data_IF_599296557569
#
_entry.id   IF_599296557569
#
_cell.length_a   1.000
_cell.length_b   1.000
_cell.length_c   1.000
_cell.angle_alpha   90.00
_cell.angle_beta   90.00
_cell.angle_gamma   90.00
#
_symmetry.space_group_name_H-M   'P 1'
#
loop_
_entity.id
_entity.type
_entity.pdbx_description
1 polymer ?
#
# COMPACT_ATOMS: atom_id res chain seq x y z
N UNK A 1 35.29 -3.17 -18.75
CA UNK A 1 35.32 -2.48 -17.66
C UNK A 1 34.83 -1.19 -17.40
N UNK A 2 34.78 -0.80 -18.16
CA UNK A 2 33.85 0.12 -18.67
C UNK A 2 32.47 0.40 -17.98
N UNK A 3 31.23 -0.86 -18.30
CA UNK A 3 30.47 -0.86 -17.61
C UNK A 3 30.31 -1.19 -16.29
N UNK A 4 31.22 -1.94 -15.89
CA UNK A 4 31.47 -1.66 -14.20
C UNK A 4 31.24 -0.84 -13.25
N UNK A 5 32.00 0.48 -14.08
CA UNK A 5 32.31 1.65 -13.65
C UNK A 5 31.03 2.66 -13.65
N UNK A 6 30.47 2.66 -14.44
CA UNK A 6 28.81 3.06 -15.29
C UNK A 6 27.83 2.73 -13.91
N UNK A 7 27.79 1.09 -13.69
CA UNK A 7 27.10 0.95 -12.61
C UNK A 7 27.43 0.92 -11.45
N UNK A 8 28.56 1.52 -11.16
CA UNK A 8 28.61 1.70 -9.59
C UNK A 8 28.54 3.19 -9.43
N UNK A 9 29.12 4.16 -10.47
CA UNK A 9 28.66 5.20 -11.02
C UNK A 9 26.88 5.61 -10.30
N UNK A 10 26.34 4.86 -11.20
CA UNK A 10 24.61 5.05 -10.96
C UNK A 10 24.45 5.08 -9.63
N UNK A 11 24.67 3.57 -9.49
CA UNK A 11 24.34 3.04 -7.74
C UNK A 11 25.02 4.12 -6.64
N UNK A 12 25.92 4.97 -7.06
CA UNK A 12 26.08 5.95 -5.97
C UNK A 12 25.43 6.96 -5.88
N UNK A 13 25.24 7.32 -7.30
CA UNK A 13 24.78 8.76 -7.29
C UNK A 13 22.61 9.16 -7.41
N UNK A 14 22.37 7.29 -7.38
CA UNK A 14 21.06 7.28 -7.88
C UNK A 14 20.42 6.62 -6.47
N UNK A 15 21.81 6.03 -6.00
CA UNK A 15 20.81 4.89 -5.07
C UNK A 15 20.45 5.62 -4.03
N UNK A 16 20.46 6.81 -2.82
CA UNK A 16 19.65 7.24 -2.04
C UNK A 16 18.36 8.07 -2.65
N UNK A 17 18.47 8.18 -3.91
CA UNK A 17 17.02 8.76 -4.58
C UNK A 17 16.27 7.79 -4.92
N UNK A 18 16.98 6.20 -5.14
CA UNK A 18 16.18 5.30 -5.58
C UNK A 18 15.41 4.53 -3.97
N UNK A 19 16.13 4.64 -2.99
CA UNK A 19 15.67 3.60 -1.76
C UNK A 19 14.56 4.49 -0.95
N UNK A 20 13.36 4.48 -1.47
CA UNK A 20 12.47 5.01 -0.77
C UNK A 20 12.03 3.63 -0.03
N UNK A 21 11.96 2.43 -0.12
CA UNK A 21 11.67 1.66 1.01
C UNK A 21 12.54 0.16 1.25
N UNK A 22 12.52 -0.12 2.39
CA UNK A 22 13.04 -1.40 2.70
C UNK A 22 13.23 -2.48 1.28
N UNK A 23 12.11 -2.46 0.35
CA UNK A 23 12.17 -3.58 -0.49
C UNK A 23 12.96 -3.09 -1.93
N UNK A 24 13.63 -2.02 -2.01
CA UNK A 24 14.08 -1.15 -2.54
C UNK A 24 15.51 -1.40 -2.39
N UNK A 25 16.25 -1.42 -1.23
CA UNK A 25 17.29 -1.53 -0.57
C UNK A 25 17.67 -3.03 -0.98
N UNK A 26 16.61 -3.61 -0.58
CA UNK A 26 17.29 -5.20 -0.47
C UNK A 26 17.23 -5.24 -2.40
N UNK A 27 16.09 -5.25 -3.41
CA UNK A 27 16.63 -5.25 -4.51
C UNK A 27 18.28 -4.38 -4.84
N UNK A 28 18.76 -3.37 -4.79
CA UNK A 28 19.65 -2.68 -4.80
C UNK A 28 20.87 -3.75 -4.53
N UNK A 29 20.66 -4.32 -3.20
CA UNK A 29 21.87 -5.01 -2.67
C UNK A 29 21.77 -6.16 -3.46
N UNK A 30 20.63 -6.62 -3.80
CA UNK A 30 21.04 -7.96 -4.79
C UNK A 30 21.53 -7.78 -6.19
N UNK A 31 21.41 -6.66 -7.10
CA UNK A 31 21.55 -6.29 -7.99
C UNK A 31 23.42 -5.94 -7.94
N UNK A 32 23.88 -5.54 -6.40
CA UNK A 32 25.14 -5.03 -6.67
C UNK A 32 26.29 -6.30 -7.03
N UNK A 33 27.21 -5.92 -8.03
CA UNK A 33 28.47 -6.97 -8.18
C UNK A 33 29.24 -7.14 -6.59
N UNK A 34 29.73 -8.20 -6.65
CA UNK A 34 30.47 -9.35 -5.50
C UNK A 34 32.07 -9.21 -5.72
N UNK A 35 32.65 -9.18 -4.96
CA UNK A 35 32.63 -8.69 -3.46
C UNK A 35 32.13 -7.21 -3.47
N UNK A 36 31.41 -6.60 -2.42
CA UNK A 36 31.14 -5.25 -2.74
C UNK A 36 32.12 -4.43 -1.84
N UNK A 37 32.26 -3.07 -2.97
CA UNK A 37 33.57 -2.09 -2.58
C UNK A 37 32.90 -1.40 -1.57
N UNK A 38 33.80 -0.67 -0.51
CA UNK A 38 33.97 0.05 0.96
C UNK A 38 32.86 0.88 0.55
N UNK A 39 32.92 1.78 -0.83
CA UNK A 39 32.25 3.10 -1.05
C UNK A 39 30.73 2.20 -1.26
N UNK A 40 30.28 1.18 -2.12
CA UNK A 40 28.97 0.73 -1.63
C UNK A 40 28.41 0.30 -0.49
N UNK A 41 29.05 -0.38 0.40
CA UNK A 41 29.15 -1.02 2.07
C UNK A 41 28.50 0.17 2.73
N UNK A 42 29.37 1.34 2.32
CA UNK A 42 29.16 2.74 3.45
C UNK A 42 27.52 3.04 3.07
N UNK A 43 27.58 3.43 1.76
CA UNK A 43 26.62 3.73 1.20
C UNK A 43 25.30 3.38 1.46
N UNK A 44 25.26 1.81 1.38
CA UNK A 44 24.24 0.93 2.00
C UNK A 44 23.76 0.63 3.48
N UNK A 45 24.92 0.79 4.73
CA UNK A 45 24.51 1.04 5.78
C UNK A 45 24.40 2.24 5.86
N UNK A 46 24.51 3.50 6.01
CA UNK A 46 23.74 4.79 5.51
C UNK A 46 22.45 4.98 5.18
N UNK A 47 22.23 4.52 3.97
CA UNK A 47 20.44 4.36 3.51
C UNK A 47 19.72 3.21 4.78
N UNK A 48 19.93 2.27 4.92
CA UNK A 48 19.92 1.07 5.70
C UNK A 48 19.55 1.89 7.14
N UNK A 49 20.26 3.06 8.05
CA UNK A 49 20.03 3.62 8.74
C UNK A 49 19.07 4.62 8.74
N UNK A 50 18.84 5.06 7.93
CA UNK A 50 17.58 6.14 7.48
C UNK A 50 16.31 5.93 7.54
N UNK A 51 15.84 4.11 7.40
CA UNK A 51 14.57 3.88 7.37
C UNK A 51 14.39 3.74 8.70
N UNK A 52 12.98 4.42 9.24
CA UNK A 52 12.42 4.16 10.08
C UNK A 52 12.11 3.24 10.98
N UNK A 53 11.85 2.69 12.42
CA UNK A 53 11.18 1.49 13.14
C UNK A 53 9.83 0.76 12.33
N UNK A 54 9.11 1.77 11.96
CA UNK A 54 7.34 1.59 11.11
C UNK A 54 8.17 0.45 9.78
N UNK A 55 9.08 1.45 8.60
CA UNK A 55 9.16 0.86 7.64
C UNK A 55 10.06 -0.53 7.89
N UNK A 56 11.10 -0.70 8.77
CA UNK A 56 11.34 -1.84 9.08
C UNK A 56 10.57 -2.94 9.70
N UNK A 57 9.75 -2.51 10.19
CA UNK A 57 8.77 -3.13 11.04
C UNK A 57 7.56 -4.05 9.93
N UNK A 58 7.09 -3.16 9.42
CA UNK A 58 6.72 -3.90 8.21
C UNK A 58 6.72 -5.12 7.31
N UNK A 59 8.22 -4.30 6.97
CA UNK A 59 8.93 -5.35 5.45
C UNK A 59 9.70 -6.46 6.65
N UNK A 60 9.83 -6.84 7.57
CA UNK A 60 10.50 -7.50 8.52
C UNK A 60 10.01 -9.03 8.29
N UNK A 61 8.35 -8.70 7.67
CA UNK A 61 7.72 -10.19 7.55
C UNK A 61 7.62 -10.54 6.63
N UNK A 62 8.70 -10.06 5.73
CA UNK A 62 9.31 -10.83 4.43
C UNK A 62 11.09 -11.41 4.60
N UNK A 63 11.34 -11.93 5.78
CA UNK A 63 12.11 -11.56 6.51
C UNK A 63 13.40 -11.90 6.14
N UNK A 64 13.51 -12.81 4.92
CA UNK A 64 15.07 -13.62 3.95
C UNK A 64 15.73 -12.83 3.90
N UNK A 65 15.35 -11.55 2.85
CA UNK A 65 16.10 -10.74 2.28
C UNK A 65 16.80 -9.61 3.54
N UNK A 66 15.76 -9.30 4.21
CA UNK A 66 16.48 -8.33 5.24
C UNK A 66 17.25 -8.89 5.97
N UNK A 67 17.74 -10.16 6.39
CA UNK A 67 18.13 -10.96 7.42
C UNK A 67 19.62 -11.30 6.84
N UNK A 68 19.49 -11.58 5.20
CA UNK A 68 20.17 -11.39 4.41
C UNK A 68 21.36 -10.07 4.00
N UNK A 69 20.37 -9.23 4.11
CA UNK A 69 21.35 -7.62 4.25
C UNK A 69 22.54 -7.34 5.09
N UNK A 70 21.25 -7.90 6.41
CA UNK A 70 22.25 -7.58 8.01
C UNK A 70 23.29 -8.54 7.92
N UNK A 71 23.29 -9.49 7.52
CA UNK A 71 24.60 -10.59 7.65
C UNK A 71 25.79 -10.01 6.79
N UNK A 72 25.39 -9.75 5.45
CA UNK A 72 26.46 -9.18 4.50
C UNK A 72 26.64 -8.04 4.67
N UNK A 73 25.95 -7.21 5.12
CA UNK A 73 26.66 -5.84 5.49
C UNK A 73 26.94 -5.92 6.81
N UNK A 74 26.93 -6.18 7.82
CA UNK A 74 27.08 -6.70 9.30
C UNK A 74 26.87 -5.37 10.00
N UNK A 75 25.58 -4.99 9.73
CA UNK A 75 25.05 -4.08 10.28
C UNK A 75 24.40 -4.35 11.79
N UNK A 76 24.60 -3.36 12.93
CA UNK A 76 24.53 -3.47 14.43
C UNK A 76 23.84 -2.27 14.71
N UNK A 77 23.16 -1.25 14.23
CA UNK A 77 22.26 -0.24 14.30
C UNK A 77 21.10 0.31 13.60
N UNK A 78 20.03 0.38 14.15
CA UNK A 78 19.59 0.51 15.36
C UNK A 78 19.18 -1.27 16.21
N UNK A 79 20.34 -1.82 17.35
CA UNK A 79 20.09 -2.69 17.83
C UNK A 79 18.93 -3.41 17.67
N UNK A 80 17.90 -2.85 18.34
CA UNK A 80 16.56 -3.59 18.70
C UNK A 80 16.28 -4.15 17.45
N UNK A 81 16.09 -3.28 16.14
CA UNK A 81 15.88 -3.63 14.88
C UNK A 81 16.34 -4.89 14.21
N UNK A 82 17.73 -5.06 14.45
CA UNK A 82 18.63 -5.65 13.78
C UNK A 82 18.52 -6.91 14.80
N UNK A 83 18.40 -7.24 15.56
CA UNK A 83 18.06 -7.78 16.99
C UNK A 83 17.25 -9.06 16.61
N UNK A 84 16.18 -8.25 16.87
CA UNK A 84 14.39 -8.42 16.21
C UNK A 84 14.25 -9.06 15.09
N UNK A 85 14.87 -8.42 13.74
CA UNK A 85 14.76 -9.28 12.42
C UNK A 85 15.83 -10.33 12.51
N UNK A 86 17.16 -10.44 12.87
CA UNK A 86 17.63 -11.93 13.15
C UNK A 86 17.17 -13.09 14.08
N UNK A 87 16.03 -12.74 15.11
CA UNK A 87 15.69 -13.71 16.09
C UNK A 87 16.13 -13.71 16.90
N UNK A 88 17.22 -12.80 17.50
CA UNK A 88 17.19 -12.80 18.69
C UNK A 88 16.76 -12.62 20.16
N UNK A 89 17.38 -13.08 21.03
CA UNK A 89 16.88 -13.66 22.29
C UNK A 89 16.74 -11.97 23.33
N UNK A 90 16.16 -11.21 24.09
CA UNK A 90 16.31 -9.98 24.94
C UNK A 90 17.50 -10.97 25.82
N UNK A 91 18.37 -9.68 26.52
CA UNK A 91 19.76 -10.39 27.08
C UNK A 91 19.12 -10.96 28.41
N UNK A 92 19.93 -11.96 28.89
CA UNK A 92 19.29 -12.39 30.23
C UNK A 92 20.25 -11.99 31.72
N UNK A 93 20.89 -10.78 31.40
CA UNK A 93 21.00 -10.28 32.55
C UNK A 93 21.97 -8.85 31.94
N UNK A 94 22.14 -8.29 33.41
CA UNK A 94 22.36 -6.53 32.77
C UNK A 94 23.60 -6.41 32.00
N UNK A 95 24.10 -7.26 32.36
CA UNK A 95 25.73 -6.73 31.31
C UNK A 95 25.80 -7.08 30.12
N UNK A 96 24.67 -8.41 29.61
CA UNK A 96 24.94 -8.53 28.15
C UNK A 96 23.90 -7.58 27.71
N UNK A 97 23.21 -6.93 28.43
CA UNK A 97 21.97 -5.54 27.70
C UNK A 97 22.60 -4.56 27.92
N UNK A 98 23.80 -3.78 28.44
CA UNK A 98 24.66 -2.88 28.24
C UNK A 98 25.34 -2.81 27.26
N UNK A 99 25.70 -4.06 26.82
CA UNK A 99 26.56 -4.67 25.61
C UNK A 99 25.88 -4.49 24.29
N UNK A 100 24.68 -5.10 24.33
CA UNK A 100 23.65 -5.48 23.53
C UNK A 100 23.63 -4.02 22.51
N UNK A 101 23.78 -2.71 23.18
CA UNK A 101 22.87 -1.76 22.50
C UNK A 101 21.57 -1.59 22.64
N UNK A 102 20.66 -2.01 23.01
CA UNK A 102 19.34 -2.13 23.04
C UNK A 102 19.01 -0.71 24.11
N UNK A 103 17.92 0.03 23.18
CA UNK A 103 17.19 1.18 24.16
C UNK A 103 16.79 0.79 25.55
N UNK A 104 16.74 1.54 26.88
CA UNK A 104 16.34 1.52 27.39
C UNK A 104 17.28 1.15 28.96
N UNK A 105 16.02 0.17 29.61
CA UNK A 105 16.85 -0.34 30.80
C UNK A 105 16.56 -2.01 30.59
N UNK A 106 17.61 -3.00 31.44
CA UNK A 106 17.05 -3.82 31.41
C UNK A 106 16.03 -4.62 32.34
N UNK A 107 15.31 -5.16 31.94
CA UNK A 107 14.03 -5.77 32.25
C UNK A 107 14.51 -7.65 32.68
N UNK A 108 14.11 -7.68 33.67
CA UNK A 108 14.45 -8.67 34.40
C UNK A 108 13.37 -9.75 33.55
N UNK A 109 11.99 -9.18 33.69
CA UNK A 109 10.95 -10.43 33.11
C UNK A 109 11.42 -10.58 31.55
N UNK A 110 11.48 -10.02 31.07
CA UNK A 110 11.99 -10.27 29.24
C UNK A 110 12.96 -10.74 28.98
N UNK A 111 14.02 -11.38 30.28
CA UNK A 111 15.40 -12.13 30.12
C UNK A 111 15.13 -13.64 29.27
N UNK A 112 15.49 -13.83 28.38
CA UNK A 112 15.52 -15.04 27.10
C UNK A 112 14.09 -14.80 26.71
N UNK A 113 13.11 -13.52 26.47
CA UNK A 113 12.06 -13.79 25.28
C UNK A 113 12.63 -13.33 24.10
N UNK A 114 12.19 -13.89 23.44
CA UNK A 114 12.34 -13.61 21.68
C UNK A 114 12.19 -12.16 21.73
N UNK A 115 13.34 -11.27 20.88
CA UNK A 115 12.61 -10.03 20.40
C UNK A 115 11.86 -9.67 19.34
N UNK A 116 10.87 -9.22 19.48
CA UNK A 116 10.13 -8.60 18.40
C UNK A 116 10.55 -7.11 18.37
N UNK A 117 9.72 -6.83 16.64
CA UNK A 117 9.98 -5.37 16.48
C UNK A 117 8.48 -5.07 17.29
N UNK A 118 7.87 -4.00 17.83
CA UNK A 118 6.71 -3.24 18.11
C UNK A 118 6.41 -3.40 17.18
N UNK A 119 4.44 -3.92 17.06
CA UNK A 119 3.78 -3.95 15.57
C UNK A 119 3.80 -2.51 15.43
N UNK A 120 3.55 -2.21 14.40
CA UNK A 120 2.91 -1.37 13.57
C UNK A 120 2.00 -1.45 13.42
N UNK A 121 1.30 -0.02 14.05
CA UNK A 121 0.15 -0.25 14.23
C UNK A 121 -0.73 0.57 12.83
N UNK A 122 -0.55 -0.44 11.90
CA UNK A 122 -0.79 -0.29 10.50
C UNK A 122 -2.60 -0.69 10.77
N UNK A 123 -3.49 0.15 9.83
CA UNK A 123 -4.51 -0.76 9.22
C UNK A 123 -4.58 -1.90 9.30
N UNK A 124 -3.35 -2.59 8.70
CA UNK A 124 -3.53 -4.32 8.21
C UNK A 124 -3.37 -4.60 9.71
N UNK A 125 -2.72 -4.80 10.40
CA UNK A 125 -2.79 -5.14 12.10
C UNK A 125 -4.06 -4.70 12.56
N UNK A 126 -4.49 -3.78 12.59
CA UNK A 126 -5.71 -3.72 13.10
C UNK A 126 -7.01 -4.55 12.93
N UNK A 127 -7.08 -4.86 11.62
CA UNK A 127 -8.30 -5.51 11.27
C UNK A 127 -8.12 -6.56 11.13
N UNK A 128 -6.25 -7.20 11.68
CA UNK A 128 -6.26 -8.58 11.65
C UNK A 128 -6.50 -8.82 13.48
N UNK A 129 -6.40 -7.98 13.92
CA UNK A 129 -6.90 -8.00 15.52
C UNK A 129 -8.16 -8.45 15.76
N UNK A 130 -8.72 -6.91 15.57
CA UNK A 130 -10.14 -6.47 15.56
C UNK A 130 -11.59 -7.15 14.72
N UNK A 131 -10.75 -7.57 13.47
CA UNK A 131 -11.07 -7.97 12.80
C UNK A 131 -11.95 -6.92 11.40
N UNK A 132 -12.65 -7.55 11.02
CA UNK A 132 -13.57 -6.66 9.23
C UNK A 132 -15.24 -5.89 10.08
N UNK A 133 -14.67 -5.22 11.36
CA UNK A 133 -16.11 -4.80 11.93
C UNK A 133 -15.75 -3.16 11.75
N UNK A 134 -17.28 -2.41 11.85
CA UNK A 134 -17.19 -1.08 11.86
C UNK A 134 -16.54 -0.41 12.79
N UNK A 135 -16.17 -0.92 13.80
CA UNK A 135 -15.36 0.20 14.75
C UNK A 135 -13.96 -0.39 14.70
N UNK A 136 -13.68 -0.82 14.00
CA UNK A 136 -12.18 -1.07 13.09
C UNK A 136 -12.23 -0.22 12.22
N UNK A 137 -12.95 0.39 11.43
CA UNK A 137 -12.87 1.23 10.08
C UNK A 137 -13.00 2.75 10.63
N UNK A 138 -14.27 2.25 11.39
CA UNK A 138 -14.62 4.06 11.94
C UNK A 138 -13.09 4.37 13.28
N UNK A 139 -12.89 3.61 14.14
CA UNK A 139 -11.44 3.91 14.81
C UNK A 139 -10.32 4.39 13.42
N UNK A 140 -10.27 3.45 12.34
CA UNK A 140 -9.28 4.25 11.28
C UNK A 140 -9.23 5.29 10.88
N UNK A 141 -10.59 5.79 10.72
CA UNK A 141 -11.15 6.98 9.98
C UNK A 141 -10.46 8.04 11.25
N UNK A 142 -10.74 7.88 11.64
CA UNK A 142 -10.72 9.21 12.97
C UNK A 142 -9.62 9.39 14.05
N UNK A 143 -8.75 8.17 13.41
CA UNK A 143 -7.09 8.63 13.87
C UNK A 143 -6.39 8.59 13.03
N UNK A 144 -6.77 8.86 11.58
CA UNK A 144 -6.04 8.80 10.53
C UNK A 144 -5.09 7.84 9.92
N UNK A 145 -4.93 7.32 10.54
CA UNK A 145 -4.22 6.00 10.39
C UNK A 145 -4.52 5.14 9.01
N UNK A 146 -5.61 4.99 8.36
CA UNK A 146 -6.29 4.84 6.69
C UNK A 146 -5.53 5.26 5.95
N UNK A 147 -4.71 4.87 5.42
CA UNK A 147 -3.74 6.05 3.65
C UNK A 147 -4.72 5.72 2.96
N UNK A 148 -4.94 6.69 1.85
CA UNK A 148 -6.09 7.13 1.08
C UNK A 148 -6.28 5.81 -0.31
N UNK A 149 -4.94 5.13 -0.78
CA UNK A 149 -4.78 3.86 -1.32
C UNK A 149 -5.16 2.84 -0.64
N UNK A 150 -5.13 2.70 0.68
CA UNK A 150 -5.89 1.67 1.65
C UNK A 150 -7.63 1.88 1.96
N UNK A 151 -7.55 3.35 1.69
CA UNK A 151 -9.36 3.21 1.72
C UNK A 151 -10.00 3.01 0.78
N UNK A 152 -9.63 3.16 -0.35
CA UNK A 152 -9.95 3.39 -1.97
C UNK A 152 -10.31 1.85 -1.73
N UNK A 153 -9.01 1.08 -1.60
CA UNK A 153 -9.22 -0.36 -1.92
C UNK A 153 -10.35 -1.01 -0.71
N UNK A 154 -10.74 -0.66 0.07
CA UNK A 154 -11.51 -0.95 1.31
C UNK A 154 -13.23 -0.43 1.16
N UNK A 155 -13.29 0.47 0.54
CA UNK A 155 -15.07 1.16 0.22
C UNK A 155 -15.65 0.24 0.42
N UNK A 156 -15.50 -0.99 -0.66
CA UNK A 156 -16.92 -2.46 -0.07
C UNK A 156 -16.65 -2.75 0.95
N UNK A 157 -15.64 -3.08 1.73
CA UNK A 157 -15.40 -3.58 3.51
C UNK A 157 -16.14 -2.74 4.22
N UNK A 158 -15.81 -1.46 4.01
CA UNK A 158 -16.46 -0.32 4.98
C UNK A 158 -18.17 -0.32 4.78
N UNK A 159 -18.15 0.02 3.93
CA UNK A 159 -20.02 -0.53 3.19
C UNK A 159 -20.66 -1.75 3.65
N UNK A 160 -19.69 -2.81 4.10
CA UNK A 160 -20.27 -4.41 3.97
C UNK A 160 -20.29 -4.04 5.84
N UNK A 161 -18.91 -3.95 6.39
CA UNK A 161 -19.21 -3.38 7.98
C UNK A 161 -20.36 -2.78 8.63
N UNK A 162 -21.04 -1.91 7.38
CA UNK A 162 -22.01 -0.85 8.01
C UNK A 162 -21.73 0.60 9.10
N UNK A 163 -20.31 1.10 8.69
CA UNK A 163 -19.95 2.05 9.44
C UNK A 163 -21.32 3.24 9.51
N UNK A 164 -20.59 4.34 10.11
CA UNK A 164 -22.25 5.04 10.13
C UNK A 164 -22.00 6.67 9.23
N UNK A 165 -23.24 6.57 9.25
CA UNK A 165 -23.06 7.70 8.16
C UNK A 165 -22.16 8.96 8.37
N UNK A 166 -21.51 8.92 8.96
CA UNK A 166 -20.58 10.80 9.64
C UNK A 166 -18.73 9.99 8.89
N UNK A 167 -18.77 8.88 9.16
CA UNK A 167 -17.54 8.07 8.52
C UNK A 167 -17.76 7.57 6.75
N UNK A 168 -19.02 7.92 6.41
CA UNK A 168 -19.03 8.23 5.00
C UNK A 168 -19.33 9.17 4.60
N UNK A 169 -19.57 9.88 5.43
CA UNK A 169 -19.35 11.80 4.72
C UNK A 169 -17.82 12.20 5.31
N UNK A 170 -17.10 11.71 6.32
CA UNK A 170 -15.15 11.73 5.67
C UNK A 170 -14.94 11.23 4.74
N UNK A 171 -15.19 9.74 4.03
CA UNK A 171 -14.65 9.22 3.36
C UNK A 171 -14.86 9.91 1.53
N UNK A 172 -16.37 10.01 1.31
CA UNK A 172 -16.99 10.93 0.47
C UNK A 172 -16.03 12.26 0.14
N UNK A 173 -16.10 13.39 1.27
CA UNK A 173 -15.26 14.23 1.49
C UNK A 173 -13.96 14.16 0.98
N UNK A 174 -13.13 13.25 1.28
CA UNK A 174 -11.57 12.81 0.90
C UNK A 174 -11.43 12.48 -0.76
N UNK A 175 -12.61 11.97 -1.33
CA UNK A 175 -13.07 11.62 -2.44
C UNK A 175 -13.39 12.57 -3.77
N UNK A 176 -13.74 13.60 -2.95
CA UNK A 176 -14.62 14.67 -3.56
C UNK A 176 -13.75 16.41 -3.87
N UNK A 177 -12.23 16.07 -2.64
CA UNK A 177 -11.60 17.18 -2.53
C UNK A 177 -10.35 16.73 -3.32
N UNK A 178 -10.37 17.68 -4.82
CA UNK A 178 -9.24 18.00 -5.51
C UNK A 178 -8.08 17.45 -5.11
N UNK A 179 -7.48 18.64 -4.20
CA UNK A 179 -5.86 18.27 -3.49
C UNK A 179 -6.00 17.15 -2.79
N UNK A 180 -6.47 16.39 -1.80
CA UNK A 180 -6.13 15.32 -0.86
C UNK A 180 -5.90 14.92 -2.86
N UNK A 181 -7.15 14.35 -3.81
CA UNK A 181 -6.92 13.28 -4.83
C UNK A 181 -5.36 13.40 -5.38
N UNK A 182 -4.66 14.60 -5.75
CA UNK A 182 -3.91 14.93 -6.12
C UNK A 182 -2.21 14.61 -5.59
N UNK A 183 -2.24 14.97 -4.31
CA UNK A 183 -1.74 14.48 -3.49
C UNK A 183 -1.11 12.92 -3.21
N UNK A 184 -2.60 12.26 -3.26
CA UNK A 184 -2.75 10.81 -3.25
C UNK A 184 -1.84 10.23 -4.51
N UNK A 185 -1.14 10.83 -5.89
CA UNK A 185 -0.83 10.50 -6.72
C UNK A 185 -1.34 8.74 -7.31
N UNK A 186 -2.38 8.55 -6.90
CA UNK A 186 -3.17 7.75 -7.60
C UNK A 186 -3.63 7.90 -8.53
N UNK A 187 -3.46 6.75 -10.01
CA UNK A 187 -3.68 6.85 -11.03
C UNK A 187 -5.07 6.52 -10.80
N UNK A 188 -6.12 7.32 -12.24
CA UNK A 188 -7.92 7.26 -12.49
C UNK A 188 -8.03 5.63 -12.17
N UNK A 189 -7.55 5.01 -13.03
CA UNK A 189 -7.44 3.52 -12.71
C UNK A 189 -8.23 3.21 -11.52
N UNK A 190 -7.40 3.56 -10.39
CA UNK A 190 -7.34 2.80 -9.24
C UNK A 190 -9.01 3.52 -8.70
N UNK A 191 -9.54 4.43 -9.15
CA UNK A 191 -10.57 4.96 -8.84
C UNK A 191 -11.73 3.99 -9.47
N UNK A 192 -11.82 3.59 -10.83
CA UNK A 192 -12.30 2.72 -11.75
C UNK A 192 -12.91 1.78 -10.93
N UNK A 193 -11.59 1.15 -10.60
CA UNK A 193 -11.43 -0.05 -9.84
C UNK A 193 -12.33 -0.56 -8.47
N UNK A 194 -12.28 0.67 -7.97
CA UNK A 194 -13.14 0.48 -6.91
C UNK A 194 -14.49 0.89 -7.05
N UNK A 195 -14.90 1.58 -8.02
CA UNK A 195 -16.14 1.68 -8.52
C UNK A 195 -16.70 0.30 -9.14
N UNK A 196 -15.83 -0.44 -9.68
CA UNK A 196 -16.00 -2.12 -10.04
C UNK A 196 -16.47 -2.70 -8.98
N UNK A 197 -15.69 -2.73 -8.19
CA UNK A 197 -15.69 -3.03 -6.76
C UNK A 197 -17.11 -3.14 -5.56
N UNK A 198 -17.56 -2.05 -5.86
CA UNK A 198 -18.93 -1.37 -5.17
C UNK A 198 -20.41 -2.62 -6.17
N UNK A 199 -20.73 -3.53 -5.74
CA UNK A 199 -22.22 -3.84 -5.86
C UNK A 199 -23.21 -3.08 -6.35
N UNK A 200 -23.97 -3.57 -7.63
CA UNK A 200 -25.05 -2.81 -8.04
C UNK A 200 -25.81 -2.22 -7.22
N UNK A 201 -26.20 -3.29 -6.50
CA UNK A 201 -27.70 -2.82 -5.42
C UNK A 201 -27.16 -3.10 -4.09
N UNK A 202 -27.41 -2.83 -3.09
CA UNK A 202 -27.50 -3.30 -1.85
C UNK A 202 -27.85 -4.82 -1.50
N UNK A 203 -28.93 -5.15 -2.08
CA UNK A 203 -28.98 -6.58 -1.98
C UNK A 203 -27.70 -7.97 -2.54
N UNK A 204 -26.89 -7.10 -3.45
CA UNK A 204 -25.53 -8.06 -3.84
C UNK A 204 -24.51 -7.46 -2.66
N UNK A 205 -24.69 -5.69 -2.25
CA UNK A 205 -23.50 -5.86 -1.06
C UNK A 205 -23.61 -6.92 0.07
N UNK A 206 -25.08 -7.05 0.65
CA UNK A 206 -25.51 -7.54 1.73
C UNK A 206 -25.38 -9.56 1.55
N UNK A 207 -25.47 -9.70 0.65
CA UNK A 207 -25.63 -11.06 0.16
C UNK A 207 -24.14 -11.65 -0.11
N UNK A 208 -22.72 -10.40 -0.53
CA UNK A 208 -21.46 -10.86 -0.55
C UNK A 208 -21.15 -10.45 0.70
N UNK A 209 -21.81 -9.90 1.73
CA UNK A 209 -21.00 -9.91 2.64
C UNK A 209 -20.34 -11.19 3.84
N UNK A 210 -19.23 -11.16 4.64
CA UNK A 210 -19.16 -12.33 5.35
C UNK A 210 -19.67 -12.44 6.54
N UNK A 211 -19.83 -11.35 7.28
CA UNK A 211 -20.93 -10.96 8.22
C UNK A 211 -21.69 -10.16 8.17
N UNK A 212 -22.97 -10.18 8.46
CA UNK A 212 -23.93 -9.11 8.72
C UNK A 212 -23.90 -8.05 8.86
N UNK A 213 -24.01 -6.56 7.98
CA UNK A 213 -23.44 -5.48 8.31
C UNK A 213 -24.16 -4.81 9.71
N UNK A 214 -23.46 -4.16 10.52
CA UNK A 214 -23.74 -3.28 11.56
C UNK A 214 -25.03 -2.79 11.28
N UNK A 215 -24.98 -1.73 9.74
CA UNK A 215 -26.26 -0.80 9.35
C UNK A 215 -26.07 -1.37 7.62
N UNK A 216 -27.00 -1.51 7.23
CA UNK A 216 -27.40 -1.66 6.14
C UNK A 216 -27.77 -0.11 5.48
N UNK A 217 -26.62 0.13 4.49
CA UNK A 217 -26.77 1.50 3.25
C UNK A 217 -27.80 1.47 2.87
N UNK A 218 -27.94 2.95 2.62
CA UNK A 218 -29.37 3.21 1.57
C UNK A 218 -28.40 2.79 0.11
N UNK A 219 -29.39 2.79 -0.78
CA UNK A 219 -28.89 2.59 -2.50
C UNK A 219 -28.21 3.78 -2.94
N UNK A 220 -29.09 4.91 -2.44
CA UNK A 220 -28.13 6.10 -2.95
C UNK A 220 -26.74 6.47 -2.41
N UNK A 221 -26.91 5.75 -1.32
CA UNK A 221 -25.08 6.23 -0.60
C UNK A 221 -24.33 5.39 -1.76
N UNK A 222 -24.81 4.22 -2.36
CA UNK A 222 -23.68 3.93 -3.01
C UNK A 222 -23.48 4.13 -4.72
N UNK A 223 -24.60 4.81 -4.75
CA UNK A 223 -24.40 5.65 -6.37
C UNK A 223 -23.62 7.15 -5.53
N UNK A 224 -23.95 7.55 -4.31
CA UNK A 224 -22.82 8.72 -3.88
C UNK A 224 -21.73 8.87 -3.83
N UNK A 225 -21.50 7.32 -3.94
CA UNK A 225 -19.84 6.93 -3.85
C UNK A 225 -19.08 6.20 -5.08
N UNK A 226 -20.19 5.37 -6.25
CA UNK A 226 -20.14 5.83 -7.65
C UNK A 226 -19.40 7.23 -8.50
N UNK A 227 -20.49 7.76 -7.61
CA UNK A 227 -20.28 9.51 -8.21
C UNK A 227 -19.44 10.40 -7.82
N UNK A 228 -18.92 10.14 -6.92
CA UNK A 228 -17.98 10.70 -6.33
C UNK A 228 -16.08 10.08 -6.58
N UNK A 229 -16.31 9.01 -6.81
CA UNK A 229 -15.48 8.03 -7.46
C UNK A 229 -14.57 8.19 -8.82
N UNK A 230 -16.01 8.53 -9.36
CA UNK A 230 -15.75 9.25 -10.87
C UNK A 230 -15.13 10.45 -11.06
N UNK A 231 -15.39 11.46 -10.07
CA UNK A 231 -15.18 12.79 -10.22
C UNK A 231 -13.70 12.75 -9.55
N UNK A 232 -13.31 12.02 -8.55
CA UNK A 232 -12.30 11.37 -8.18
C UNK A 232 -11.52 11.12 -9.25
N UNK A 233 -11.80 9.94 -10.23
CA UNK A 233 -10.87 9.40 -11.34
C UNK A 233 -10.49 10.80 -12.30
N UNK A 234 -11.28 11.53 -12.68
CA UNK A 234 -11.44 12.54 -13.61
C UNK A 234 -10.58 13.73 -12.82
N UNK A 235 -10.70 14.28 -11.97
CA UNK A 235 -9.34 14.82 -11.26
C UNK A 235 -7.70 14.58 -11.01
N UNK A 236 -7.82 12.85 -10.68
CA UNK A 236 -6.73 12.07 -10.51
C UNK A 236 -5.79 12.25 -12.58
N UNK A 237 -6.72 12.18 -13.18
CA UNK A 237 -6.36 11.98 -14.77
C UNK A 237 -6.05 13.53 -15.15
N UNK A 238 -6.39 14.60 -15.00
CA UNK A 238 -6.00 16.25 -15.23
C UNK A 238 -4.52 16.07 -14.59
N UNK A 239 -4.54 15.63 -12.94
CA UNK A 239 -3.48 16.44 -11.73
C UNK A 239 -2.38 15.06 -11.71
N UNK A 240 -2.69 13.77 -11.77
CA UNK A 240 -1.96 12.47 -11.61
C UNK A 240 -1.02 12.06 -13.01
N UNK A 241 -1.72 12.28 -14.09
CA UNK A 241 -0.73 11.86 -14.99
C UNK A 241 -0.27 13.17 -15.86
N UNK A 242 0.63 12.86 -15.91
CA UNK A 242 1.27 14.05 -17.50
C UNK A 242 0.79 13.68 -19.46
N UNK A 243 0.13 15.18 -19.37
CA UNK A 243 -0.30 14.84 -20.50
C UNK A 243 0.46 14.71 -21.62
N UNK A 244 -0.10 13.79 -22.75
CA UNK A 244 1.06 13.64 -24.31
C UNK A 244 1.07 14.43 -24.94
N UNK A 245 2.29 15.69 -25.70
CA UNK A 245 2.37 16.31 -26.49
C UNK A 245 1.75 15.56 -28.02
N UNK A 246 1.17 16.56 -28.48
CA UNK A 246 0.65 16.87 -29.53
C UNK A 246 -1.09 16.12 -30.02
N UNK A 247 -1.21 15.50 -31.29
CA UNK A 247 -2.17 15.24 -31.37
C UNK A 247 -2.40 13.63 -31.29
N UNK A 248 -3.37 12.76 -30.95
CA UNK A 248 -3.72 12.02 -29.86
C UNK A 248 -4.93 11.40 -31.34
N UNK A 249 -5.05 10.10 -31.48
CA UNK A 249 -6.58 9.44 -32.45
C UNK A 249 -6.14 7.98 -31.44
N UNK A 250 -7.79 8.20 -30.46
CA UNK A 250 -8.26 7.03 -29.89
C UNK A 250 -9.39 6.39 -30.73
N UNK A 251 -8.74 5.01 -31.14
CA UNK A 251 -9.82 4.26 -31.50
C UNK A 251 -10.27 3.30 -30.61
N UNK A 252 -11.15 2.98 -30.36
CA UNK A 252 -12.02 1.69 -29.42
C UNK A 252 -12.70 0.82 -29.92
N UNK A 253 -12.48 -0.54 -29.84
CA UNK A 253 -13.09 -1.75 -30.58
C UNK A 253 -14.31 -1.42 -29.66
N UNK A 254 -15.11 -1.86 -30.52
CA UNK A 254 -16.27 -2.23 -29.69
C UNK A 254 -17.28 -3.83 -29.40
N UNK A 255 -16.33 -4.56 -30.26
CA UNK A 255 -16.32 -5.96 -30.74
C UNK A 255 -16.94 -6.38 -29.55
N UNK A 256 -17.58 -7.74 -29.89
CA UNK A 256 -17.79 -8.50 -28.97
C UNK A 256 -16.80 -9.48 -28.15
N UNK A 257 -15.60 -9.56 -29.54
CA UNK A 257 -14.69 -10.41 -28.84
C UNK A 257 -13.65 -9.47 -27.56
N UNK A 258 -13.64 -8.35 -28.43
CA UNK A 258 -13.20 -6.82 -26.93
C UNK A 258 -13.96 -7.14 -25.48
N UNK A 259 -15.84 -6.97 -25.55
CA UNK A 259 -15.98 -6.80 -24.83
C UNK A 259 -16.23 -8.80 -23.63
N UNK A 260 -15.39 -9.64 -24.42
CA UNK A 260 -15.38 -10.97 -23.80
C UNK A 260 -14.11 -10.92 -23.31
N UNK A 261 -13.10 -10.26 -23.13
CA UNK A 261 -11.44 -10.26 -22.54
C UNK A 261 -11.97 -9.48 -21.38
N UNK A 262 -12.52 -8.42 -21.19
CA UNK A 262 -12.75 -7.73 -20.16
C UNK A 262 -13.11 -8.82 -18.53
N UNK A 263 -14.37 -9.35 -18.84
CA UNK A 263 -14.72 -10.19 -18.14
C UNK A 263 -13.97 -11.48 -17.17
N UNK A 264 -12.82 -11.77 -18.14
CA UNK A 264 -11.82 -12.74 -17.62
C UNK A 264 -10.82 -12.53 -16.80
N UNK A 265 -10.46 -10.89 -16.62
CA UNK A 265 -9.52 -10.30 -15.49
C UNK A 265 -9.73 -10.13 -13.94
N UNK A 266 -11.36 -10.61 -13.99
CA UNK A 266 -11.81 -10.43 -12.39
C UNK A 266 -11.43 -12.31 -11.45
N UNK A 267 -11.79 -12.88 -12.36
CA UNK A 267 -11.72 -14.14 -11.61
C UNK A 267 -10.61 -14.60 -10.74
N UNK A 268 -10.72 -14.47 -9.52
CA UNK A 268 -10.18 -14.57 -8.09
C UNK A 268 -11.32 -15.01 -7.67
N UNK A 269 -12.05 -16.35 -7.89
CA UNK A 269 -13.53 -16.95 -7.12
C UNK A 269 -14.26 -16.22 -6.47
N UNK A 270 -15.23 -15.85 -7.36
CA UNK A 270 -16.54 -15.80 -6.97
C UNK A 270 -17.23 -16.06 -7.83
N UNK A 271 -18.10 -17.49 -8.26
CA UNK A 271 -19.51 -17.37 -9.33
C UNK A 271 -20.31 -16.70 -9.26
N UNK A 272 -20.33 -15.38 -10.27
CA UNK A 272 -21.43 -14.32 -10.30
C UNK A 272 -20.88 -13.71 -11.87
N UNK A 273 -21.93 -13.89 -12.44
CA UNK A 273 -21.68 -12.93 -13.76
C UNK A 273 -22.43 -11.58 -13.58
N UNK A 274 -20.76 -10.80 -13.55
CA UNK A 274 -21.00 -9.37 -13.84
C UNK A 274 -21.44 -9.13 -15.16
N UNK A 275 -21.92 -8.80 -15.54
CA UNK A 275 -22.18 -7.29 -17.02
C UNK A 275 -21.25 -6.27 -16.63
N UNK A 276 -20.20 -6.46 -17.32
CA UNK A 276 -19.29 -4.98 -17.66
C UNK A 276 -20.33 -4.29 -18.17
N UNK A 277 -21.26 -2.86 -17.33
CA UNK A 277 -22.31 -2.27 -18.48
C UNK A 277 -21.74 -1.00 -19.11
N UNK A 278 -22.35 -0.42 -19.90
CA UNK A 278 -21.80 0.04 -20.98
C UNK A 278 -21.30 1.68 -20.57
N UNK A 279 -21.68 1.93 -19.02
CA UNK A 279 -21.40 3.09 -18.57
C UNK A 279 -19.68 3.19 -18.66
N UNK A 280 -18.91 2.29 -18.78
CA UNK A 280 -17.60 1.74 -18.21
C UNK A 280 -17.11 2.21 -19.67
N UNK A 281 -17.51 1.72 -20.53
CA UNK A 281 -16.55 2.31 -22.02
C UNK A 281 -16.69 4.14 -21.78
N UNK A 282 -17.54 4.67 -21.49
CA UNK A 282 -18.23 6.01 -21.88
C UNK A 282 -17.08 7.02 -20.91
N UNK A 283 -16.93 6.31 -19.37
CA UNK A 283 -16.00 6.23 -18.36
C UNK A 283 -14.72 6.48 -19.08
N UNK A 284 -14.00 5.61 -19.95
CA UNK A 284 -12.72 5.20 -20.31
C UNK A 284 -12.53 5.82 -21.25
N UNK A 285 -13.17 6.31 -22.21
CA UNK A 285 -13.22 6.98 -23.46
C UNK A 285 -13.30 8.52 -22.75
N UNK A 286 -14.26 9.30 -21.70
CA UNK A 286 -14.25 10.64 -21.12
C UNK A 286 -12.11 10.59 -20.67
N UNK A 287 -12.13 9.51 -20.02
CA UNK A 287 -10.79 9.61 -18.88
C UNK A 287 -9.68 9.90 -20.16
N UNK A 288 -9.62 9.30 -21.01
CA UNK A 288 -8.50 9.06 -22.63
C UNK A 288 -8.79 10.49 -22.97
N UNK A 289 -9.89 11.18 -23.49
CA UNK A 289 -10.13 12.63 -23.85
C UNK A 289 -9.51 13.46 -22.57
N UNK A 290 -9.64 13.38 -21.43
CA UNK A 290 -9.11 14.35 -20.43
C UNK A 290 -7.67 13.99 -20.77
N UNK A 291 -7.05 12.78 -20.96
CA UNK A 291 -5.37 12.70 -21.08
C UNK A 291 -4.65 12.68 -22.36
N UNK A 292 -5.40 13.43 -22.92
CA UNK A 292 -4.77 13.78 -24.47
C UNK A 292 -5.43 14.82 -24.70
N UNK A 293 -6.04 15.87 -24.16
CA UNK A 293 -6.32 17.57 -24.22
C UNK A 293 -5.41 18.22 -23.23
#
# INVERSE_FOLDING_TARGET
LACKGLARQAVVTLGPLALRTPQDFSALLEACPRPLTNTTRKLLTKSFASFDTYQLSKYAKNTGALKAAIRTLHLGSPALVVMSILGKRYPSDAETFRKSGLPGYWEEKRAGQRLRLPVADTWETVLTAEGNTAEAWEGLLDRGKLPFMAMLRNIRNMLQAGISPAHHSKVLGKLRDEATVANSRQFPFRFLAAVDAIPATVAELVSSARNPPKRVPAQALLDDYRAALDEASRAAARRNIQPLPGSSLVVVDTSDAARAMQVTRGASRALGKQASSASNMASVSALLAILLT
#
